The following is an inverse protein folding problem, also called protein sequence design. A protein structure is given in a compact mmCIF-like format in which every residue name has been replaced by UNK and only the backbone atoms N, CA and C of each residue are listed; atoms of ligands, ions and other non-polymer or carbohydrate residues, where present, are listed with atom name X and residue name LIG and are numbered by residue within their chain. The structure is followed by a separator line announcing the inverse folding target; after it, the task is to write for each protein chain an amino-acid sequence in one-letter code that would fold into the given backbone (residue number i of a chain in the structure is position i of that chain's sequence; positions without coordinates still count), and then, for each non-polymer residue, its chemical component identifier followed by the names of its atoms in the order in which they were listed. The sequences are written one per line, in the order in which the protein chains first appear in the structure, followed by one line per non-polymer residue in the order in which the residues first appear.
data_IF_614083861992
#
_entry.id   IF_614083861992
#
_cell.length_a   1.000
_cell.length_b   1.000
_cell.length_c   1.000
_cell.angle_alpha   90.00
_cell.angle_beta   90.00
_cell.angle_gamma   90.00
#
_symmetry.space_group_name_H-M   'P 1'
#
loop_
_entity.id
_entity.type
_entity.pdbx_description
1 polymer ?
#
# COMPACT_ATOMS: atom_id res chain seq x y z
N UNK A 1 15.91 -15.44 -0.97
CA UNK A 1 16.76 -15.92 -2.14
C UNK A 1 17.87 -15.31 -2.50
N UNK A 2 19.18 -15.33 -2.84
CA UNK A 2 20.25 -14.45 -3.41
C UNK A 2 19.98 -13.88 -4.35
N UNK A 3 19.45 -14.36 -5.63
CA UNK A 3 19.39 -13.73 -6.98
C UNK A 3 18.43 -12.60 -6.68
N UNK A 4 17.11 -12.32 -5.55
CA UNK A 4 16.01 -11.46 -5.19
C UNK A 4 16.79 -9.98 -5.25
N UNK A 5 18.31 -10.05 -4.20
CA UNK A 5 18.48 -8.77 -3.96
C UNK A 5 19.35 -8.56 -5.08
N UNK A 6 20.23 -9.64 -5.89
CA UNK A 6 20.80 -8.87 -7.47
C UNK A 6 19.80 -8.43 -8.52
N UNK A 7 18.68 -8.75 -8.31
CA UNK A 7 17.75 -8.34 -9.31
C UNK A 7 17.18 -6.93 -8.68
N UNK A 8 17.46 -6.32 -7.44
CA UNK A 8 16.83 -5.41 -7.19
C UNK A 8 18.01 -4.34 -7.52
N UNK A 9 18.94 -4.63 -7.11
CA UNK A 9 20.16 -3.95 -7.30
C UNK A 9 20.79 -3.92 -8.45
N UNK A 10 19.83 -4.47 -9.65
CA UNK A 10 19.84 -4.33 -11.17
C UNK A 10 18.97 -3.16 -11.54
N UNK A 11 18.11 -2.54 -10.59
CA UNK A 11 16.88 -1.67 -10.54
C UNK A 11 15.74 -2.64 -10.90
N UNK A 12 15.15 -3.87 -10.65
CA UNK A 12 14.40 -4.43 -11.00
C UNK A 12 13.60 -4.01 -9.72
N UNK A 13 12.04 -3.38 -9.65
CA UNK A 13 10.89 -2.85 -9.27
C UNK A 13 10.22 -4.19 -8.62
N UNK A 14 10.18 -4.40 -6.74
CA UNK A 14 9.59 -5.56 -6.14
C UNK A 14 7.68 -4.44 -6.24
N UNK A 15 6.90 -4.98 -7.07
CA UNK A 15 5.82 -4.92 -6.73
C UNK A 15 4.86 -5.75 -5.85
N UNK A 16 4.14 -4.94 -5.02
CA UNK A 16 3.48 -6.35 -4.28
C UNK A 16 2.53 -7.12 -5.22
N UNK A 17 1.50 -6.27 -6.15
CA UNK A 17 0.58 -7.15 -6.71
C UNK A 17 -0.59 -7.97 -6.20
N UNK A 18 -0.85 -7.89 -4.84
CA UNK A 18 -1.71 -8.52 -3.84
C UNK A 18 -2.95 -9.98 -4.51
N UNK A 19 -3.12 -9.38 -5.48
CA UNK A 19 -4.71 -9.77 -5.96
C UNK A 19 -5.34 -10.79 -5.14
N UNK A 20 -6.20 -11.87 -6.27
CA UNK A 20 -6.72 -12.86 -5.52
C UNK A 20 -5.91 -14.30 -5.17
N UNK A 21 -5.07 -14.13 -5.56
CA UNK A 21 -3.94 -15.51 -5.78
C UNK A 21 -2.50 -14.85 -5.55
N UNK A 22 -1.76 -13.98 -5.67
CA UNK A 22 -0.14 -13.19 -5.60
C UNK A 22 0.25 -13.27 -4.24
N UNK A 23 -0.37 -13.10 -3.50
CA UNK A 23 0.26 -12.56 -2.04
C UNK A 23 -0.17 -13.64 -1.22
N UNK A 24 0.99 -13.83 -0.46
CA UNK A 24 1.05 -14.95 1.01
C UNK A 24 1.84 -14.08 2.21
N UNK A 25 1.32 -14.33 3.17
CA UNK A 25 2.15 -13.64 4.22
C UNK A 25 3.49 -15.13 4.66
N UNK A 26 3.07 -16.16 4.08
CA UNK A 26 4.50 -17.33 4.69
C UNK A 26 5.29 -16.63 3.97
N UNK A 27 5.69 -15.82 2.92
CA UNK A 27 6.76 -15.42 1.55
C UNK A 27 7.21 -13.99 2.56
N UNK A 28 5.89 -13.00 2.63
CA UNK A 28 6.05 -11.73 2.70
C UNK A 28 6.90 -11.49 4.13
N UNK A 29 6.41 -12.03 5.31
CA UNK A 29 6.75 -12.03 6.76
C UNK A 29 8.52 -12.62 6.72
N UNK A 30 8.10 -13.41 6.02
CA UNK A 30 10.26 -13.39 6.32
C UNK A 30 11.10 -12.95 5.15
N UNK A 31 10.63 -12.05 4.28
CA UNK A 31 11.33 -10.72 3.39
C UNK A 31 11.48 -10.08 4.33
N UNK A 32 10.26 -9.67 4.83
CA UNK A 32 10.33 -8.27 5.57
C UNK A 32 11.55 -8.32 6.72
N UNK A 33 11.52 -9.66 7.71
CA UNK A 33 12.75 -9.87 8.62
C UNK A 33 13.84 -9.71 8.04
N UNK A 34 14.00 -10.17 7.16
CA UNK A 34 15.02 -10.31 6.02
C UNK A 34 15.85 -8.65 5.96
N UNK A 35 14.84 -7.21 5.70
CA UNK A 35 14.97 -6.28 5.95
C UNK A 35 14.64 -6.71 4.05
N UNK A 36 14.42 -7.08 3.56
CA UNK A 36 13.81 -6.95 1.89
C UNK A 36 11.83 -6.27 1.65
N UNK A 37 11.75 -5.18 2.22
CA UNK A 37 10.44 -4.73 1.92
C UNK A 37 9.55 -4.82 0.43
N UNK A 38 8.88 -4.54 0.09
CA UNK A 38 8.44 -4.08 -1.69
C UNK A 38 9.10 -2.64 -1.83
N UNK A 39 9.52 -2.53 -2.98
CA UNK A 39 9.69 -0.91 -3.40
C UNK A 39 8.49 -0.38 -4.06
N UNK A 40 7.34 -1.15 -4.05
CA UNK A 40 6.07 -0.41 -4.00
C UNK A 40 4.72 -1.19 -3.40
N UNK A 41 3.85 -0.54 -3.55
CA UNK A 41 2.38 -1.27 -2.48
C UNK A 41 1.39 -1.16 -4.16
N UNK A 42 0.82 -2.20 -4.70
CA UNK A 42 -0.55 -2.10 -5.14
C UNK A 42 -1.16 -3.52 -4.79
N UNK A 43 -2.58 -3.43 -5.47
CA UNK A 43 -3.68 -4.20 -5.06
C UNK A 43 -3.72 -5.71 -6.15
N UNK A 44 -3.62 -5.33 -7.59
CA UNK A 44 -3.92 -5.82 -8.69
C UNK A 44 -5.59 -6.44 -8.52
N UNK A 45 -6.43 -5.11 -7.93
CA UNK A 45 -7.91 -5.17 -7.64
C UNK A 45 -8.86 -5.74 -9.09
N UNK A 46 -9.11 -6.88 -8.70
CA UNK A 46 -10.42 -7.02 -9.71
C UNK A 46 -12.06 -7.94 -8.83
N UNK A 47 -12.62 -8.12 -9.40
CA UNK A 47 -14.03 -8.90 -8.77
C UNK A 47 -13.60 -10.15 -8.10
N UNK A 48 -12.63 -10.77 -8.30
CA UNK A 48 -11.96 -11.82 -7.29
C UNK A 48 -11.69 -12.07 -6.16
N UNK A 49 -11.03 -10.53 -5.97
CA UNK A 49 -9.83 -10.05 -5.16
C UNK A 49 -10.61 -8.67 -4.20
N UNK A 50 -11.34 -8.02 -4.55
CA UNK A 50 -12.05 -7.03 -3.72
C UNK A 50 -12.69 -7.36 -2.24
N UNK A 51 -13.25 -8.58 -2.51
CA UNK A 51 -14.33 -9.18 -1.05
C UNK A 51 -13.53 -9.81 -0.90
N UNK A 52 -12.16 -10.43 -0.80
CA UNK A 52 -11.28 -11.95 -0.69
C UNK A 52 -10.40 -10.72 0.48
N UNK A 53 -8.83 -11.58 1.04
CA UNK A 53 -7.90 -11.13 1.32
C UNK A 53 -7.63 -9.82 1.20
N UNK A 54 -7.40 -9.24 -0.17
CA UNK A 54 -7.30 -8.24 -0.61
C UNK A 54 -7.50 -6.99 -0.68
N UNK A 55 -9.14 -6.87 -0.36
CA UNK A 55 -9.83 -5.87 -0.43
C UNK A 55 -9.74 -4.36 -1.25
N UNK A 56 -8.75 -3.21 -0.49
CA UNK A 56 -8.17 -2.40 -1.24
C UNK A 56 -7.04 -2.04 -1.26
N UNK A 57 -6.68 -0.97 -1.40
CA UNK A 57 -5.35 0.05 -1.15
C UNK A 57 -4.82 -0.19 0.31
N UNK A 58 -5.46 0.20 0.99
CA UNK A 58 -5.02 0.77 2.30
C UNK A 58 -5.64 -0.45 2.88
N UNK A 59 -6.04 -1.17 2.84
CA UNK A 59 -5.65 -2.95 3.46
C UNK A 59 -4.98 -3.39 2.98
N UNK A 60 -4.06 -3.10 2.47
CA UNK A 60 -2.99 -3.51 1.81
C UNK A 60 -1.86 -3.12 2.51
N UNK A 61 -1.74 -1.69 2.22
CA UNK A 61 -1.14 -0.77 2.99
C UNK A 61 -0.35 -0.82 4.31
N UNK A 62 -1.98 -1.46 4.92
CA UNK A 62 -1.96 -2.03 6.38
C UNK A 62 -1.91 -3.48 6.79
N UNK A 63 -1.17 -4.01 6.06
CA UNK A 63 -0.52 -5.70 6.22
C UNK A 63 0.89 -5.04 6.12
N UNK A 64 1.52 -4.49 5.22
CA UNK A 64 2.65 -3.99 5.72
C UNK A 64 2.91 -2.72 6.30
N UNK A 65 1.83 -1.92 6.89
CA UNK A 65 2.80 -1.03 8.48
C UNK A 65 2.51 -2.54 9.34
N UNK A 66 1.67 -3.08 9.84
CA UNK A 66 1.82 -3.74 10.47
C UNK A 66 2.97 -5.61 10.84
N UNK A 67 3.20 -5.71 9.60
CA UNK A 67 4.24 -6.18 9.02
C UNK A 67 5.71 -5.54 9.60
N UNK A 68 5.41 -4.25 9.91
CA UNK A 68 6.64 -3.14 10.68
C UNK A 68 7.73 -2.50 9.12
N UNK A 69 7.26 -1.91 8.28
CA UNK A 69 7.20 -1.17 7.70
C UNK A 69 6.90 -0.14 8.12
N UNK A 70 7.43 1.58 8.35
CA UNK A 70 7.43 2.83 8.89
C UNK A 70 6.49 2.95 7.90
N UNK A 71 5.29 4.09 8.76
CA UNK A 71 3.95 4.68 8.12
C UNK A 71 4.58 5.76 6.68
N UNK A 72 5.53 6.21 7.19
CA UNK A 72 6.36 6.44 6.32
C UNK A 72 6.50 6.01 5.26
N UNK A 73 7.25 4.78 5.25
CA UNK A 73 7.75 4.20 3.94
C UNK A 73 6.84 3.60 3.29
N UNK A 74 5.02 3.11 4.02
CA UNK A 74 3.92 2.54 3.53
C UNK A 74 3.42 3.47 2.31
N UNK A 75 3.35 4.83 3.10
CA UNK A 75 3.08 6.18 2.33
C UNK A 75 3.58 6.35 0.94
N UNK A 76 5.46 6.51 1.23
CA UNK A 76 6.05 7.18 -0.25
C UNK A 76 6.03 5.07 -0.98
N UNK A 77 5.53 4.00 -0.63
CA UNK A 77 5.40 2.90 -1.72
C UNK A 77 4.10 3.19 -2.10
N UNK A 78 3.56 3.88 -1.88
CA UNK A 78 1.84 3.83 -2.50
C UNK A 78 1.98 5.17 -3.36
N UNK A 79 2.68 5.97 -3.12
CA UNK A 79 2.65 7.20 -3.88
C UNK A 79 4.10 7.57 -4.42
N UNK A 80 4.63 8.06 -4.06
CA UNK A 80 5.98 8.71 -4.55
C UNK A 80 6.84 7.33 -5.57
N UNK A 81 7.11 6.06 -4.97
CA UNK A 81 7.73 4.77 -5.85
C UNK A 81 6.69 4.74 -6.69
N UNK A 82 5.49 4.12 -6.67
CA UNK A 82 4.88 3.92 -7.38
C UNK A 82 4.68 5.16 -9.30
N UNK A 83 4.42 6.00 -8.76
CA UNK A 83 4.81 7.52 -9.75
C UNK A 83 6.01 7.28 -10.40
N UNK A 84 6.95 7.05 -9.98
CA UNK A 84 8.24 6.61 -10.09
C UNK A 84 8.42 5.48 -11.16
N UNK A 85 7.64 4.58 -10.76
CA UNK A 85 7.67 2.87 -11.43
C UNK A 85 6.77 3.33 -12.85
N UNK A 86 5.94 4.28 -12.90
CA UNK A 86 5.55 4.20 -14.24
C UNK A 86 5.58 5.30 -15.01
N UNK A 87 7.28 5.77 -14.44
CA UNK A 87 7.72 7.52 -15.28
C UNK A 87 6.49 8.19 -15.22
N UNK A 88 6.09 8.69 -14.20
CA UNK A 88 4.93 9.89 -13.82
C UNK A 88 5.69 10.61 -12.20
N UNK A 89 7.11 11.27 -12.78
CA UNK A 89 7.25 12.08 -11.52
C UNK A 89 6.91 13.35 -11.06
N UNK A 90 5.42 13.34 -11.92
CA UNK A 90 4.62 14.91 -11.85
C UNK A 90 3.70 14.48 -10.71
N UNK A 91 3.47 13.14 -10.20
CA UNK A 91 2.42 12.51 -9.33
C UNK A 91 3.07 11.89 -8.01
N UNK A 92 2.43 12.10 -7.33
CA UNK A 92 2.43 10.68 -5.72
C UNK A 92 3.64 12.11 -5.26
N UNK A 93 3.61 13.10 -5.07
CA UNK A 93 4.58 14.01 -3.94
C UNK A 93 3.21 15.52 -3.86
N UNK A 94 3.86 16.10 -2.59
CA UNK A 94 2.95 17.70 -2.50
C UNK A 94 3.95 19.02 -2.23
N UNK A 95 5.05 18.87 -3.78
CA UNK A 95 5.68 19.77 -3.99
C UNK A 95 5.23 21.14 -4.63
N UNK A 96 5.45 22.21 -4.37
CA UNK A 96 4.93 23.34 -5.11
C UNK A 96 4.95 23.29 -7.03
N UNK A 97 3.62 23.09 -7.25
CA UNK A 97 3.43 23.15 -8.74
C UNK A 97 3.02 21.63 -9.00
N UNK A 98 2.94 20.82 -8.22
CA UNK A 98 2.17 19.35 -8.41
C UNK A 98 0.59 19.45 -8.29
N UNK A 99 -0.25 18.80 -9.18
CA UNK A 99 -1.39 18.45 -9.35
C UNK A 99 -2.28 18.59 -8.25
N UNK A 100 -3.40 18.94 -7.57
CA UNK A 100 -3.93 18.46 -6.39
C UNK A 100 -4.13 17.60 -6.18
N UNK A 101 -3.69 16.54 -6.23
CA UNK A 101 -3.81 14.74 -5.81
C UNK A 101 -4.06 14.45 -3.95
N UNK A 102 -4.92 14.43 -3.65
CA UNK A 102 -4.40 14.22 -2.27
C UNK A 102 -5.28 13.16 -1.52
N UNK A 103 -4.71 12.45 -0.51
CA UNK A 103 -5.62 11.64 0.06
C UNK A 103 -5.55 11.35 1.19
N UNK A 104 -6.39 12.17 2.03
CA UNK A 104 -6.63 12.31 4.05
C UNK A 104 -6.71 10.98 4.41
N UNK A 105 -5.84 10.62 5.41
CA UNK A 105 -5.35 9.42 5.74
C UNK A 105 -5.88 9.30 7.22
N UNK A 106 -6.36 8.66 8.30
CA UNK A 106 -6.38 8.64 9.78
C UNK A 106 -5.78 7.24 9.54
N UNK A 107 -5.04 6.89 10.86
CA UNK A 107 -4.47 6.02 11.32
C UNK A 107 -4.99 5.42 12.51
N UNK A 108 -5.79 4.30 12.60
CA UNK A 108 -6.53 4.05 13.55
C UNK A 108 -5.76 2.83 14.01
N UNK A 109 -5.81 3.06 15.87
CA UNK A 109 -5.33 1.98 16.78
C UNK A 109 -6.81 1.06 16.87
N UNK A 110 -6.50 -0.30 17.56
CA UNK A 110 -7.50 -0.92 17.48
C UNK A 110 -7.08 -2.59 16.96
N UNK A 111 -7.99 -3.14 17.19
CA UNK A 111 -7.49 -4.81 16.81
C UNK A 111 -8.20 -5.00 15.46
N UNK A 112 -7.20 -5.68 14.61
CA UNK A 112 -7.57 -5.85 12.94
C UNK A 112 -7.14 -7.09 12.70
N UNK A 113 -7.99 -7.84 11.76
CA UNK A 113 -7.80 -9.20 11.32
C UNK A 113 -7.32 -8.85 9.99
N UNK A 114 -6.18 -9.10 9.24
CA UNK A 114 -6.21 -9.25 8.21
C UNK A 114 -5.33 -10.80 7.75
N UNK A 115 -6.32 -10.89 5.92
CA UNK A 115 -5.87 -12.28 5.64
C UNK A 115 -5.15 -12.43 3.89
N UNK A 116 -4.72 -13.43 3.94
CA UNK A 116 -3.79 -13.40 2.47
C UNK A 116 -5.00 -14.44 1.62
N UNK A 117 -4.31 -14.95 0.53
CA UNK A 117 -4.64 -15.48 -0.57
C UNK A 117 -4.71 -16.95 0.15
N UNK A 118 -3.88 -17.21 0.94
CA UNK A 118 -4.11 -18.59 1.71
C UNK A 118 -4.82 -18.48 2.66
N UNK A 119 -5.28 -17.83 3.50
CA UNK A 119 -6.21 -17.23 4.39
C UNK A 119 -5.38 -17.51 5.69
N UNK A 120 -4.12 -17.23 5.18
CA UNK A 120 -3.50 -16.41 6.66
C UNK A 120 -3.80 -15.37 7.67
N UNK A 121 -4.49 -15.62 8.90
CA UNK A 121 -4.55 -14.46 9.89
C UNK A 121 -3.04 -13.86 9.75
N UNK A 122 -2.92 -12.54 10.12
CA UNK A 122 -2.32 -11.65 10.70
C UNK A 122 -2.96 -10.72 11.18
N UNK A 123 -2.82 -10.73 12.43
CA UNK A 123 -3.05 -9.75 13.88
C UNK A 123 -2.09 -8.18 13.82
N UNK A 124 -3.17 -7.36 14.13
CA UNK A 124 -2.27 -5.99 13.80
C UNK A 124 -2.85 -4.68 14.94
N UNK A 125 -2.68 -4.35 15.20
CA UNK A 125 -2.70 -3.34 16.30
C UNK A 125 -3.38 -2.02 15.54
N UNK A 126 -3.31 -1.35 14.31
CA UNK A 126 -3.69 -0.46 13.40
C UNK A 126 -4.07 -0.70 12.23
N UNK A 127 -4.82 0.26 11.68
CA UNK A 127 -5.18 0.22 10.34
C UNK A 127 -5.16 1.85 9.48
N UNK A 128 -5.10 1.65 8.33
CA UNK A 128 -5.09 3.04 7.37
C UNK A 128 -6.81 3.45 7.09
N UNK A 129 -7.25 4.13 7.07
CA UNK A 129 -9.04 4.67 6.99
C UNK A 129 -8.88 6.08 5.72
N UNK A 130 -9.25 6.14 5.07
CA UNK A 130 -9.43 7.23 4.08
C UNK A 130 -10.52 8.05 4.76
N UNK A 131 -9.91 9.47 5.05
CA UNK A 131 -11.18 10.47 5.36
C UNK A 131 -11.93 11.34 4.26
N UNK A 132 -10.83 11.95 3.42
CA UNK A 132 -10.78 12.41 2.24
C UNK A 132 -10.42 12.27 1.30
N UNK A 133 -10.11 12.21 -0.23
CA UNK A 133 -9.65 12.43 -1.14
C UNK A 133 -10.00 13.61 -2.05
N UNK A 134 -8.88 14.02 -2.90
CA UNK A 134 -9.20 15.55 -3.30
C UNK A 134 -8.43 14.82 -4.90
N UNK A 135 -9.07 14.92 -6.04
CA UNK A 135 -8.74 14.83 -7.14
C UNK A 135 -8.33 16.46 -8.22
N UNK A 136 -7.52 16.69 -8.96
CA UNK A 136 -7.07 18.31 -9.34
C UNK A 136 -7.75 19.52 -8.31
N UNK A 137 -7.65 19.27 -7.11
CA UNK A 137 -8.55 20.38 -6.17
C UNK A 137 -9.69 19.95 -5.89
N UNK A 138 -10.42 19.19 -6.46
CA UNK A 138 -11.70 19.14 -6.13
C UNK A 138 -12.08 17.68 -5.00
N UNK A 139 -12.74 17.85 -3.87
CA UNK A 139 -13.20 16.63 -3.63
C UNK A 139 -14.11 15.53 -4.20
N UNK A 140 -13.31 14.93 -4.33
CA UNK A 140 -14.26 13.28 -4.55
C UNK A 140 -14.92 12.51 -4.10
N UNK A 141 -14.32 12.01 -3.03
CA UNK A 141 -14.55 11.30 -1.57
C UNK A 141 -14.33 11.89 -0.34
N UNK A 142 -15.29 11.81 0.70
CA UNK A 142 -15.43 12.48 1.71
C UNK A 142 -16.33 11.25 3.00
N UNK A 143 -15.41 10.95 3.88
CA UNK A 143 -16.29 9.69 4.37
C UNK A 143 -17.13 10.29 5.86
N UNK A 144 -16.57 12.09 6.43
CA UNK A 144 -17.12 12.23 7.39
C UNK A 144 -17.81 13.37 7.16
N UNK A 145 -17.59 13.99 6.08
CA UNK A 145 -18.37 15.33 5.60
C UNK A 145 -17.65 16.39 6.03
N UNK A 146 -15.82 16.22 6.45
CA UNK A 146 -15.00 17.64 6.45
C UNK A 146 -14.75 18.30 5.54
N UNK A 147 -15.59 18.25 4.32
CA UNK A 147 -15.61 19.43 3.40
C UNK A 147 -16.18 20.83 3.00
N UNK A 148 -17.46 20.29 4.34
CA UNK A 148 -18.83 20.74 4.55
C UNK A 148 -18.34 22.00 5.81
#
# INVERSE_FOLDING_TARGET
RPFVRRARERGIVFDVGHGGGSFLFSQAIPAMEQGFPPDTISTDLHTGSMNGGMKDMLNVMSKFLVMGMSLEDVIRAATWRAAQAIHRDDLGHLSVGAEADIAVLRLRDGDFGFVDVGVQKLEGNQKLECELTLRAGDVVWDLNGLSR
#
